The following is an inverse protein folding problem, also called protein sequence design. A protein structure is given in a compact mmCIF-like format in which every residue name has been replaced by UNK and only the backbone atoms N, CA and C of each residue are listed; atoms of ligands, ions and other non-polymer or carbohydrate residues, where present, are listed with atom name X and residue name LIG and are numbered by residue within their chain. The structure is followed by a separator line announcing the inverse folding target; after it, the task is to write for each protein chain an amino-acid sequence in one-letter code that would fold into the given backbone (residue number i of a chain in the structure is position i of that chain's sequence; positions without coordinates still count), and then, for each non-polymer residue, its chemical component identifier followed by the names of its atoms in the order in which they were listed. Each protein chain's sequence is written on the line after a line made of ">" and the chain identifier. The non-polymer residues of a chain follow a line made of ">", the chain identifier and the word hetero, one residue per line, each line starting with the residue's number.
data_IF_846981234305
#
_entry.id   IF_846981234305
#
_cell.length_a   1.000
_cell.length_b   1.000
_cell.length_c   1.000
_cell.angle_alpha   90.00
_cell.angle_beta   90.00
_cell.angle_gamma   90.00
#
_symmetry.space_group_name_H-M   'P 1'
#
loop_
_entity.id
_entity.type
_entity.pdbx_description
1 polymer ?
#
# COMPACT_ATOMS: atom_id res chain seq x y z
N UNK A 1 24.11 -22.18 21.17
CA UNK A 1 22.57 -21.54 21.13
C UNK A 1 21.56 -22.45 20.78
N UNK A 2 20.96 -22.87 21.34
CA UNK A 2 19.53 -23.95 21.01
C UNK A 2 18.10 -23.33 21.46
N UNK A 3 17.72 -23.14 19.78
CA UNK A 3 16.53 -22.64 19.66
C UNK A 3 15.34 -23.53 19.94
N UNK A 4 13.96 -22.84 20.54
CA UNK A 4 13.09 -23.94 20.60
C UNK A 4 11.39 -23.01 19.68
N UNK A 5 11.05 -24.07 19.16
CA UNK A 5 9.92 -23.20 18.47
C UNK A 5 8.95 -22.73 20.07
N UNK A 6 8.18 -22.02 18.84
CA UNK A 6 7.47 -21.34 20.27
C UNK A 6 6.06 -19.72 19.26
N UNK A 7 5.47 -19.55 20.16
CA UNK A 7 4.16 -18.54 19.66
C UNK A 7 4.85 -17.45 19.37
N UNK A 8 4.05 -17.09 17.63
CA UNK A 8 4.68 -16.04 16.66
C UNK A 8 3.82 -15.71 16.57
N UNK A 9 3.61 -13.82 16.91
CA UNK A 9 2.22 -13.38 16.02
C UNK A 9 1.97 -13.22 14.72
N UNK A 10 3.99 -12.96 14.04
CA UNK A 10 3.70 -12.82 12.57
C UNK A 10 2.95 -14.05 11.77
N UNK A 11 3.86 -15.58 12.25
CA UNK A 11 3.14 -16.70 11.67
C UNK A 11 1.62 -16.89 12.08
N UNK A 12 1.17 -16.93 12.95
CA UNK A 12 -0.10 -16.90 13.36
C UNK A 12 -1.23 -15.98 12.69
N UNK A 13 -0.39 -14.70 12.50
CA UNK A 13 -1.33 -14.31 11.40
C UNK A 13 -1.18 -13.86 10.22
N UNK A 14 0.06 -14.88 9.38
CA UNK A 14 0.36 -14.83 7.85
C UNK A 14 -1.16 -16.16 7.89
N UNK A 15 -0.96 -17.07 9.15
CA UNK A 15 -1.98 -18.56 8.68
C UNK A 15 -3.09 -17.96 8.12
N UNK A 16 -3.77 -16.93 8.81
CA UNK A 16 -5.21 -16.71 8.60
C UNK A 16 -5.66 -15.19 7.71
N UNK A 17 -4.34 -14.66 7.43
CA UNK A 17 -5.01 -13.42 6.90
C UNK A 17 -5.42 -13.23 5.39
N UNK A 18 -5.21 -14.47 4.69
CA UNK A 18 -6.36 -14.44 3.12
C UNK A 18 -5.58 -14.48 1.98
N UNK A 19 -4.10 -14.04 2.27
CA UNK A 19 -3.24 -13.23 1.38
C UNK A 19 -2.11 -13.97 1.65
N UNK A 20 -1.55 -14.25 -0.21
CA UNK A 20 -0.13 -14.69 -0.52
C UNK A 20 0.86 -14.72 0.41
N UNK A 21 1.26 -15.70 0.91
CA UNK A 21 2.51 -16.12 2.38
C UNK A 21 3.66 -16.99 1.70
N UNK A 22 3.56 -17.73 0.55
CA UNK A 22 4.82 -18.31 0.22
C UNK A 22 6.03 -17.24 -0.22
N UNK A 23 6.18 -15.97 0.21
CA UNK A 23 7.15 -15.31 -0.06
C UNK A 23 6.42 -13.94 0.34
N UNK A 24 7.15 -13.43 1.94
CA UNK A 24 6.84 -12.27 2.53
C UNK A 24 8.08 -11.68 3.08
N UNK A 25 7.78 -10.07 3.40
CA UNK A 25 8.82 -9.18 4.39
C UNK A 25 8.48 -8.77 5.24
N UNK A 26 9.10 -9.31 6.35
CA UNK A 26 8.50 -8.68 8.07
C UNK A 26 9.57 -7.52 8.28
N UNK A 27 8.73 -6.48 8.02
CA UNK A 27 9.52 -4.91 8.31
C UNK A 27 9.28 -4.60 9.99
N UNK A 28 8.88 -5.14 11.13
CA UNK A 28 9.10 -5.07 11.74
C UNK A 28 8.05 -4.20 12.55
N UNK A 29 8.19 -2.43 13.58
CA UNK A 29 7.76 -1.62 12.91
C UNK A 29 7.77 -0.46 12.45
N UNK A 30 6.97 0.27 11.90
CA UNK A 30 7.35 1.05 10.76
C UNK A 30 7.49 2.76 11.76
N UNK A 31 8.48 3.52 11.04
CA UNK A 31 9.20 4.77 11.99
C UNK A 31 7.50 5.22 12.20
N UNK A 32 8.43 6.30 13.92
CA UNK A 32 6.66 7.07 14.38
C UNK A 32 6.42 8.18 13.67
N UNK A 33 7.16 8.72 13.08
CA UNK A 33 7.52 9.90 12.15
C UNK A 33 6.69 9.65 10.98
N UNK A 34 5.29 10.20 11.05
CA UNK A 34 4.73 10.40 9.07
C UNK A 34 5.70 10.44 8.30
N UNK A 35 6.71 11.58 8.39
CA UNK A 35 7.81 11.71 7.08
C UNK A 35 8.85 10.68 6.52
N UNK A 36 9.16 9.74 7.97
CA UNK A 36 10.30 8.75 7.86
C UNK A 36 9.36 7.42 7.57
N UNK A 37 8.20 7.25 8.01
CA UNK A 37 7.03 6.37 7.53
C UNK A 37 6.96 6.52 6.05
N UNK A 38 6.67 7.22 5.67
CA UNK A 38 6.18 8.18 4.23
C UNK A 38 7.56 7.39 3.49
N UNK A 39 8.46 8.15 3.86
CA UNK A 39 9.68 7.88 3.16
C UNK A 39 10.22 6.04 2.76
N UNK A 40 9.96 5.72 3.90
CA UNK A 40 9.93 3.89 4.06
C UNK A 40 8.81 3.35 3.08
N UNK A 41 7.59 3.97 2.93
CA UNK A 41 6.90 3.03 2.55
C UNK A 41 6.65 3.48 1.09
N UNK A 42 7.68 4.63 0.25
CA UNK A 42 7.99 4.78 -0.97
C UNK A 42 8.67 3.79 -1.82
N UNK A 43 9.58 3.21 -0.84
CA UNK A 43 10.59 2.21 -1.08
C UNK A 43 10.14 0.76 -0.82
N UNK A 44 8.84 0.65 -0.69
CA UNK A 44 8.02 -0.72 -0.46
C UNK A 44 6.95 -0.83 -1.34
N UNK A 45 6.43 0.47 -1.91
CA UNK A 45 5.41 0.49 -3.13
C UNK A 45 5.33 -0.56 -3.83
N UNK A 46 6.15 -0.79 -4.75
CA UNK A 46 6.57 -1.73 -5.81
C UNK A 46 6.79 -3.22 -5.35
N UNK A 47 6.74 -3.38 -4.18
CA UNK A 47 7.23 -4.74 -4.14
C UNK A 47 6.47 -5.61 -4.04
N UNK A 48 6.77 -6.77 -4.32
CA UNK A 48 6.21 -7.46 -4.95
C UNK A 48 5.64 -8.88 -3.92
N UNK A 49 5.95 -9.23 -3.09
CA UNK A 49 5.56 -9.66 -1.72
C UNK A 49 4.76 -8.93 -1.01
N UNK A 50 4.39 -9.77 -0.19
CA UNK A 50 3.51 -9.83 0.97
C UNK A 50 4.69 -9.05 2.21
N UNK A 51 4.10 -7.65 2.44
CA UNK A 51 4.93 -7.02 3.94
C UNK A 51 3.82 -7.28 5.44
N UNK A 52 4.83 -7.40 6.29
CA UNK A 52 4.46 -7.48 7.49
C UNK A 52 4.77 -6.51 8.35
N UNK A 53 4.18 -5.67 9.18
CA UNK A 53 4.51 -4.69 10.38
C UNK A 53 3.94 -5.31 11.67
N UNK A 54 4.40 -5.46 12.57
CA UNK A 54 4.02 -4.36 13.83
C UNK A 54 3.34 -3.13 14.25
N UNK A 55 2.27 -3.00 14.33
CA UNK A 55 1.74 -1.40 15.19
C UNK A 55 0.95 -1.34 16.34
N UNK A 56 1.15 -0.18 16.32
CA UNK A 56 0.47 0.07 17.80
C UNK A 56 -1.21 1.04 17.34
N UNK A 57 -1.60 0.43 18.17
CA UNK A 57 -3.54 0.49 18.22
C UNK A 57 -3.63 2.42 17.89
N UNK A 58 -2.52 3.10 18.78
CA UNK A 58 -2.77 4.17 18.29
C UNK A 58 -2.31 5.22 17.24
N UNK A 59 -1.58 4.38 16.48
CA UNK A 59 -0.97 4.91 15.57
C UNK A 59 -1.46 4.05 14.06
N UNK A 60 -2.10 3.26 14.05
CA UNK A 60 -2.54 1.94 12.58
C UNK A 60 -3.49 3.28 11.66
N UNK A 61 -4.24 4.40 12.56
CA UNK A 61 -5.27 4.82 11.71
C UNK A 61 -4.34 5.56 10.90
N UNK A 62 -3.35 6.61 11.30
CA UNK A 62 -2.26 7.14 10.58
C UNK A 62 -1.09 6.67 9.55
N UNK A 63 -0.99 4.73 10.01
CA UNK A 63 -0.18 4.11 9.20
C UNK A 63 -1.06 3.91 7.90
N UNK A 64 -2.39 3.85 7.87
CA UNK A 64 -2.94 2.92 6.84
C UNK A 64 -3.43 4.65 6.01
N UNK A 65 -3.62 5.67 6.88
CA UNK A 65 -3.53 6.83 5.93
C UNK A 65 -2.49 7.58 5.08
N UNK A 66 -1.17 7.10 5.33
CA UNK A 66 0.26 7.35 4.81
C UNK A 66 0.22 6.07 3.64
N UNK A 67 -0.27 5.21 4.24
CA UNK A 67 0.06 3.56 3.20
C UNK A 67 -1.24 4.11 1.84
N UNK A 68 -2.27 4.58 2.22
CA UNK A 68 -3.25 5.09 1.17
C UNK A 68 -2.62 6.19 0.00
N UNK A 69 -1.89 6.84 0.74
CA UNK A 69 -1.22 8.07 0.31
C UNK A 69 -0.15 7.64 -0.80
N UNK A 70 0.84 6.74 -0.16
CA UNK A 70 1.55 6.44 -1.07
C UNK A 70 1.41 5.28 -2.26
N UNK A 71 0.41 4.33 -1.39
CA UNK A 71 0.44 2.44 -2.06
C UNK A 71 -1.22 2.87 -2.55
N UNK A 72 -1.56 3.88 -2.49
CA UNK A 72 -2.88 3.57 -3.19
C UNK A 72 -4.41 3.25 -2.41
N UNK A 73 -5.36 3.63 -2.10
CA UNK A 73 -6.27 2.98 -1.63
C UNK A 73 -7.32 1.33 -1.99
N UNK A 74 -6.71 0.46 -3.15
CA UNK A 74 -7.40 -0.26 -3.45
C UNK A 74 -5.91 -1.87 -3.18
N UNK A 75 -4.93 -1.40 -2.60
CA UNK A 75 -3.80 -2.04 -2.47
C UNK A 75 -4.40 -3.16 -1.46
N UNK A 76 -4.76 -4.43 -1.24
CA UNK A 76 -5.64 -5.53 -0.44
C UNK A 76 -4.53 -5.26 0.88
N UNK A 77 -5.09 -5.50 1.78
CA UNK A 77 -4.11 -5.46 3.19
C UNK A 77 -5.23 -6.29 4.27
N UNK A 78 -4.44 -6.63 5.25
CA UNK A 78 -5.24 -7.71 6.58
C UNK A 78 -4.81 -6.32 7.77
N UNK A 79 -5.34 -6.53 9.00
CA UNK A 79 -5.17 -6.09 10.20
C UNK A 79 -6.13 -7.25 11.50
N UNK A 80 -4.75 -7.34 11.66
CA UNK A 80 -5.26 -8.32 12.59
C UNK A 80 -4.78 -8.11 14.31
N UNK A 81 -5.52 -8.40 14.85
CA UNK A 81 -5.33 -7.87 16.19
C UNK A 81 -5.79 -8.58 17.45
N UNK A 82 -5.50 -8.26 18.76
CA UNK A 82 -5.35 -9.26 19.84
C UNK A 82 -5.80 -10.70 19.62
N UNK A 83 -4.72 -11.24 18.89
CA UNK A 83 -4.58 -12.60 18.77
C UNK A 83 -4.65 -13.66 19.67
N UNK A 84 -5.71 -14.69 19.97
CA UNK A 84 -5.49 -15.34 20.78
C UNK A 84 -6.22 -14.62 22.11
N UNK A 85 -7.16 -13.60 22.17
CA UNK A 85 -7.20 -12.98 23.58
C UNK A 85 -9.03 -12.42 23.20
N UNK A 86 -9.95 -12.41 24.01
CA UNK A 86 -11.54 -12.47 24.07
C UNK A 86 -11.52 -11.55 22.71
N UNK A 87 -10.93 -9.79 22.84
CA UNK A 87 -11.21 -9.03 21.48
C UNK A 87 -10.56 -9.07 20.45
N UNK A 88 -10.11 -10.62 19.76
CA UNK A 88 -10.10 -11.15 18.74
C UNK A 88 -10.49 -10.39 17.17
N UNK A 89 -9.88 -9.30 16.37
CA UNK A 89 -10.55 -8.89 15.65
C UNK A 89 -9.72 -8.95 14.11
N UNK A 90 -10.19 -9.65 13.16
CA UNK A 90 -9.67 -10.04 11.47
C UNK A 90 -10.36 -8.39 10.79
N UNK A 91 -9.44 -8.08 9.64
CA UNK A 91 -10.06 -6.92 9.20
C UNK A 91 -9.21 -7.43 7.84
N UNK A 92 -10.15 -8.05 7.06
CA UNK A 92 -9.30 -8.36 5.58
C UNK A 92 -10.19 -7.55 4.37
N UNK A 93 -9.63 -6.60 3.66
CA UNK A 93 -10.12 -5.72 2.81
C UNK A 93 -9.14 -4.94 1.82
N UNK A 94 -9.23 -4.18 1.28
CA UNK A 94 -8.68 -2.92 0.38
C UNK A 94 -8.28 -1.83 1.67
N UNK A 95 -7.11 -1.21 1.49
CA UNK A 95 -6.66 -0.19 2.49
C UNK A 95 -7.78 1.11 2.62
N UNK A 96 -8.35 0.89 1.66
CA UNK A 96 -10.15 1.92 2.01
C UNK A 96 -10.90 1.04 2.84
N UNK A 97 -11.21 -0.18 2.66
CA UNK A 97 -12.15 -0.93 3.29
C UNK A 97 -11.70 -1.06 4.60
N UNK A 98 -10.06 -1.43 5.04
CA UNK A 98 -9.63 -1.47 6.20
C UNK A 98 -9.94 -0.03 6.98
N UNK A 99 -10.05 1.17 6.22
CA UNK A 99 -9.73 2.51 7.32
C UNK A 99 -11.03 2.37 7.52
N UNK A 100 -12.18 2.67 6.46
CA UNK A 100 -13.51 2.48 6.76
C UNK A 100 -13.99 1.59 8.18
N UNK A 101 -14.00 0.46 8.17
CA UNK A 101 -13.94 -0.16 9.45
C UNK A 101 -13.55 0.25 10.41
N UNK A 102 -12.14 0.62 10.62
CA UNK A 102 -11.90 1.35 11.66
C UNK A 102 -12.85 2.34 12.21
N UNK A 103 -12.39 3.27 11.25
CA UNK A 103 -13.75 4.68 11.61
C UNK A 103 -14.66 4.27 11.94
N UNK A 104 -15.64 3.38 11.71
CA UNK A 104 -16.79 3.05 11.78
C UNK A 104 -17.20 2.36 12.79
N UNK A 105 -15.66 2.42 13.73
CA UNK A 105 -16.26 1.50 15.50
C UNK A 105 -16.56 2.71 16.32
N UNK A 106 -17.50 2.47 16.86
CA UNK A 106 -17.49 3.63 18.40
C UNK A 106 -16.37 2.76 19.32
N UNK A 107 -15.67 1.84 19.50
CA UNK A 107 -15.07 1.23 20.48
C UNK A 107 -13.36 1.94 20.03
N UNK A 108 -12.71 2.31 21.07
CA UNK A 108 -10.87 2.89 20.95
C UNK A 108 -10.26 1.25 20.44
N UNK A 109 -9.65 1.64 19.21
CA UNK A 109 -8.77 0.60 19.07
C UNK A 109 -7.69 0.25 20.29
N UNK A 110 -7.67 -0.84 20.62
CA UNK A 110 -6.58 -0.85 21.82
C UNK A 110 -5.66 -2.35 21.22
N UNK A 111 -4.69 -2.51 21.68
CA UNK A 111 -3.72 -3.70 21.96
C UNK A 111 -2.64 -3.74 20.83
N UNK A 112 -2.12 -5.07 20.26
CA UNK A 112 -0.96 -5.37 19.41
C UNK A 112 -1.70 -5.74 18.33
N UNK A 113 -1.40 -5.10 17.20
CA UNK A 113 -1.63 -5.23 15.93
C UNK A 113 -0.74 -5.97 15.07
N UNK A 114 -1.10 -6.59 14.68
CA UNK A 114 -0.17 -7.24 13.29
C UNK A 114 -1.04 -6.61 11.85
N UNK A 115 0.02 -5.79 11.05
CA UNK A 115 -0.66 -5.36 9.77
C UNK A 115 0.12 -5.58 8.57
N UNK A 116 -1.02 -6.26 7.75
CA UNK A 116 0.08 -6.76 6.56
C UNK A 116 -0.46 -6.52 5.37
N UNK A 117 -0.06 -6.20 4.10
CA UNK A 117 0.34 -5.60 2.77
C UNK A 117 0.17 -6.50 1.76
N UNK A 118 -0.89 -6.69 0.58
CA UNK A 118 -0.51 -7.65 -0.22
C UNK A 118 0.83 -6.83 -1.08
N UNK A 119 1.68 -7.50 -1.52
CA UNK A 119 2.39 -7.40 -2.43
C UNK A 119 1.54 -6.77 -3.88
N UNK A 120 2.83 -5.84 -4.68
CA UNK A 120 2.42 -5.08 -5.88
C UNK A 120 2.01 -6.35 -7.01
N UNK A 121 0.96 -6.32 -6.85
CA UNK A 121 0.46 -6.92 -8.49
C UNK A 121 0.98 -6.40 -9.73
N UNK A 122 1.21 -6.90 -10.89
CA UNK A 122 1.80 -6.46 -11.86
C UNK A 122 0.50 -6.04 -12.73
N UNK A 123 -0.71 -6.62 -12.24
CA UNK A 123 -2.04 -6.32 -13.41
C UNK A 123 -2.07 -4.92 -12.37
N UNK A 124 -1.94 -4.51 -11.27
CA UNK A 124 -2.35 -3.31 -10.25
C UNK A 124 -1.57 -1.66 -11.60
N UNK A 125 -0.15 -2.49 -11.70
CA UNK A 125 0.90 -1.54 -12.46
C UNK A 125 0.25 -1.67 -13.95
N UNK A 126 -0.09 -2.33 -14.46
CA UNK A 126 -0.33 -2.07 -15.76
C UNK A 126 -1.37 -1.51 -15.96
N UNK A 127 -2.81 -1.20 -14.85
CA UNK A 127 -3.92 -0.35 -15.10
C UNK A 127 -4.09 0.88 -14.62
N UNK A 128 -2.82 1.27 -13.54
CA UNK A 128 -2.42 2.39 -13.29
C UNK A 128 -1.55 2.91 -14.50
N UNK A 129 -0.65 2.49 -15.04
CA UNK A 129 -0.28 2.51 -16.89
C UNK A 129 -1.03 3.20 -17.70
N UNK A 130 -2.16 2.56 -18.15
CA UNK A 130 -2.82 2.88 -18.94
C UNK A 130 -3.80 4.33 -18.40
N UNK A 131 -4.21 4.04 -17.28
CA UNK A 131 -5.02 5.16 -16.47
C UNK A 131 -3.97 6.64 -16.91
N UNK A 132 -2.89 6.15 -16.36
CA UNK A 132 -1.91 7.30 -16.27
C UNK A 132 -2.01 8.43 -18.02
N UNK A 133 -1.41 7.02 -18.98
CA UNK A 133 -1.75 7.05 -20.59
C UNK A 133 -2.95 8.03 -20.57
N UNK A 134 -4.25 7.50 -20.31
CA UNK A 134 -5.71 8.28 -20.42
C UNK A 134 -5.24 10.30 -20.07
N UNK A 135 -4.70 9.86 -18.84
CA UNK A 135 -5.15 10.72 -18.22
C UNK A 135 -3.89 12.14 -19.08
N UNK A 136 -3.03 11.58 -19.36
CA UNK A 136 -1.79 12.64 -19.90
C UNK A 136 -2.58 12.74 -21.38
N UNK A 137 -3.20 12.00 -22.17
CA UNK A 137 -3.82 12.49 -23.23
C UNK A 137 -4.76 13.64 -23.46
N UNK A 138 -5.64 13.24 -22.49
CA UNK A 138 -6.36 14.12 -21.45
C UNK A 138 -6.30 15.56 -21.90
N UNK A 139 -5.04 15.81 -21.04
CA UNK A 139 -4.30 16.92 -20.35
C UNK A 139 -3.42 17.98 -21.42
N UNK A 140 -3.04 16.57 -22.79
CA UNK A 140 -2.13 17.07 -23.95
C UNK A 140 -3.16 18.18 -24.62
N UNK A 141 -4.62 17.98 -24.64
CA UNK A 141 -5.28 18.59 -25.63
C UNK A 141 -5.38 20.04 -24.76
N UNK A 142 -4.90 20.62 -23.71
CA UNK A 142 -4.76 22.36 -23.32
C UNK A 142 -3.87 22.23 -22.77
N UNK A 143 -2.80 21.33 -22.32
CA UNK A 143 -1.70 22.00 -21.44
C UNK A 143 0.09 21.37 -22.76
N UNK A 144 0.93 21.78 -22.83
CA UNK A 144 2.16 21.29 -23.42
C UNK A 144 2.44 19.58 -22.44
N UNK A 145 2.95 18.66 -23.68
CA UNK A 145 3.55 17.82 -22.87
C UNK A 145 4.02 17.52 -22.22
N UNK A 146 5.33 18.57 -21.91
CA UNK A 146 5.89 18.70 -20.30
C UNK A 146 5.46 19.20 -19.01
N UNK A 147 4.49 20.11 -19.29
CA UNK A 147 3.46 20.05 -18.03
C UNK A 147 1.96 18.93 -17.62
N UNK A 148 1.64 18.56 -18.82
CA UNK A 148 0.52 17.24 -18.66
C UNK A 148 1.48 16.03 -18.02
N UNK A 149 2.70 15.80 -18.40
CA UNK A 149 3.73 14.62 -17.87
C UNK A 149 3.91 15.25 -16.28
N UNK A 150 4.20 16.26 -15.73
CA UNK A 150 4.57 16.43 -14.47
C UNK A 150 2.99 16.56 -14.07
N UNK A 151 1.82 17.22 -14.50
CA UNK A 151 0.59 16.80 -13.48
C UNK A 151 0.35 15.11 -13.30
N UNK A 152 0.52 14.66 -14.26
CA UNK A 152 0.05 12.88 -14.35
C UNK A 152 1.11 12.12 -13.06
N UNK A 153 2.36 12.73 -13.23
CA UNK A 153 3.54 11.91 -12.70
C UNK A 153 3.07 12.58 -10.99
N UNK A 154 2.69 13.34 -10.65
CA UNK A 154 2.02 13.64 -9.14
C UNK A 154 1.11 12.72 -8.46
N UNK A 155 -0.13 12.55 -9.26
CA UNK A 155 -1.13 12.26 -9.68
C UNK A 155 -1.20 10.10 -9.21
N UNK A 156 -0.12 9.73 -10.20
CA UNK A 156 0.12 8.46 -10.11
C UNK A 156 1.24 8.06 -9.78
N UNK A 157 2.32 8.65 -9.47
CA UNK A 157 3.06 8.23 -8.83
C UNK A 157 4.06 7.82 -9.41
N UNK A 158 3.96 7.61 -11.11
CA UNK A 158 5.15 7.19 -12.19
C UNK A 158 6.21 8.19 -12.44
N UNK A 159 6.91 8.01 -12.68
CA UNK A 159 8.28 9.13 -13.25
C UNK A 159 7.88 9.73 -14.37
N UNK A 160 8.23 11.30 -14.22
CA UNK A 160 7.73 11.87 -14.98
C UNK A 160 8.47 11.81 -16.48
N UNK A 161 9.85 11.04 -16.32
CA UNK A 161 10.65 10.88 -17.56
C UNK A 161 9.82 9.79 -18.45
N UNK A 162 9.46 8.77 -17.61
CA UNK A 162 8.20 7.73 -18.00
C UNK A 162 7.24 8.03 -19.24
N UNK A 163 6.35 8.75 -17.93
CA UNK A 163 5.06 9.65 -18.97
C UNK A 163 5.51 10.44 -19.87
N UNK A 164 6.85 11.40 -20.17
CA UNK A 164 6.98 11.51 -21.15
C UNK A 164 7.74 11.02 -22.53
N UNK A 165 7.77 10.18 -22.36
CA UNK A 165 8.60 9.59 -23.35
C UNK A 165 7.21 8.64 -23.92
N UNK A 166 6.33 7.95 -23.08
CA UNK A 166 4.98 7.59 -23.18
C UNK A 166 4.38 8.61 -24.32
N UNK A 167 4.28 10.00 -24.27
CA UNK A 167 3.70 11.06 -25.05
C UNK A 167 4.05 11.49 -26.37
N UNK A 168 5.44 10.95 -26.43
CA UNK A 168 6.49 10.84 -27.59
C UNK A 168 5.90 9.76 -28.33
N UNK A 169 6.03 8.52 -27.86
CA UNK A 169 6.01 7.53 -28.67
C UNK A 169 4.74 7.48 -29.52
N UNK A 170 3.38 8.01 -28.79
CA UNK A 170 2.27 8.07 -29.56
C UNK A 170 2.18 9.39 -29.99
N UNK A 171 2.64 10.12 -29.98
CA UNK A 171 2.46 11.50 -30.75
C UNK A 171 2.90 10.73 -32.39
N UNK A 172 3.96 9.92 -32.65
CA UNK A 172 4.96 9.69 -33.64
C UNK A 172 4.03 8.28 -34.35
N UNK A 173 2.82 7.90 -33.64
CA UNK A 173 2.39 6.80 -34.05
C UNK A 173 0.55 7.34 -34.64
N UNK A 174 0.50 8.50 -34.71
CA UNK A 174 -0.67 9.63 -35.08
C UNK A 174 -0.03 10.27 -36.29
N UNK A 175 0.98 10.54 -36.25
CA UNK A 175 1.75 10.93 -37.84
C UNK A 175 1.61 10.33 -38.87
#
# INVERSE_FOLDING_TARGET
>A
VRSIPGASALTASLSIAGIPTDRFIFEGFLPKSSAERVKLLKTLRFETRTLVFYESAQRIQATIKDCIEVMGSVRKAALLRELTKHYEQHICSDLHGVQMQLTGQNEKIRGEIVFILHGNSSAEDAETVEKAKQLLFDLQQHLPLKEAAAIVSKHTGLRRNQLYSLGLDESKNKS
#
